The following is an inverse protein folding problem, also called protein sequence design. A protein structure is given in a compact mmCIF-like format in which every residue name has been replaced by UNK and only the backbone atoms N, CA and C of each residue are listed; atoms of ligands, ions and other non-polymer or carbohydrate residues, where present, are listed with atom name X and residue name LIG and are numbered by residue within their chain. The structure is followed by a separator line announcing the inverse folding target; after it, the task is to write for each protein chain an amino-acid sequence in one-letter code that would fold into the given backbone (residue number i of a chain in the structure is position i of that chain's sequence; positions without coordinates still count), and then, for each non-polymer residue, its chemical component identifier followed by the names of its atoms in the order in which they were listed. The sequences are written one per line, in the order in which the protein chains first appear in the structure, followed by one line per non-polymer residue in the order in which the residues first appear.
data_IF_133294379975
#
_entry.id   IF_133294379975
#
_cell.length_a   1.000
_cell.length_b   1.000
_cell.length_c   1.000
_cell.angle_alpha   90.00
_cell.angle_beta   90.00
_cell.angle_gamma   90.00
#
_symmetry.space_group_name_H-M   'P 1'
#
loop_
_entity.id
_entity.type
_entity.pdbx_description
1 polymer ?
#
# COMPACT_ATOMS: atom_id res chain seq x y z
N UNK A 1 -11.07 2.20 -12.30
CA UNK A 1 -11.39 2.28 -10.83
C UNK A 1 -13.61 2.22 -10.41
N UNK A 2 -13.43 1.52 -10.24
CA UNK A 2 -15.77 1.56 -10.31
C UNK A 2 -15.76 2.42 -8.99
N UNK A 3 -14.88 3.08 -8.26
CA UNK A 3 -15.24 3.72 -7.44
C UNK A 3 -15.65 5.11 -8.07
N UNK A 4 -14.87 5.85 -8.48
CA UNK A 4 -14.79 7.02 -9.49
C UNK A 4 -15.32 7.43 -10.75
N UNK A 5 -16.69 6.41 -10.54
CA UNK A 5 -17.28 6.29 -11.94
C UNK A 5 -17.99 7.60 -12.27
N UNK A 6 -18.02 8.22 -13.06
CA UNK A 6 -18.67 9.32 -13.39
C UNK A 6 -20.09 8.68 -14.04
N UNK A 7 -20.96 9.43 -14.90
CA UNK A 7 -22.31 9.14 -14.87
C UNK A 7 -22.12 8.11 -16.25
N UNK A 8 -20.76 8.43 -17.11
CA UNK A 8 -20.48 7.82 -18.26
C UNK A 8 -19.85 6.40 -18.22
N UNK A 9 -19.22 6.36 -17.13
CA UNK A 9 -18.56 4.99 -16.51
C UNK A 9 -19.87 3.90 -15.80
N UNK A 10 -20.85 4.48 -15.35
CA UNK A 10 -21.87 3.48 -14.82
C UNK A 10 -22.62 3.25 -16.26
N UNK A 11 -22.49 3.40 -17.47
CA UNK A 11 -23.30 3.32 -18.71
C UNK A 11 -22.51 2.19 -18.88
N UNK A 12 -21.17 2.50 -19.11
CA UNK A 12 -20.36 1.40 -19.39
C UNK A 12 -19.94 -0.08 -18.36
N UNK A 13 -20.49 0.74 -17.03
CA UNK A 13 -20.71 -0.54 -16.93
C UNK A 13 -21.63 -1.79 -16.87
N UNK A 14 -22.93 -0.95 -16.59
CA UNK A 14 -24.15 -1.84 -17.18
C UNK A 14 -24.34 -2.54 -18.45
N UNK A 15 -23.30 -1.91 -19.31
CA UNK A 15 -23.05 -2.89 -20.59
C UNK A 15 -22.17 -4.41 -20.26
N UNK A 16 -21.63 -4.16 -19.37
CA UNK A 16 -20.70 -5.14 -18.89
C UNK A 16 -21.33 -6.03 -18.19
N UNK A 17 -22.20 -6.28 -17.24
CA UNK A 17 -22.83 -6.65 -16.02
C UNK A 17 -23.81 -8.13 -16.97
N UNK A 18 -24.41 -8.32 -17.76
CA UNK A 18 -24.93 -9.09 -18.74
C UNK A 18 -23.60 -10.11 -18.86
N UNK A 19 -22.62 -10.10 -18.85
CA UNK A 19 -21.36 -10.70 -19.45
C UNK A 19 -20.60 -10.93 -17.41
N UNK A 20 -20.59 -10.50 -16.74
CA UNK A 20 -20.76 -10.68 -15.65
C UNK A 20 -21.67 -11.52 -15.09
N UNK A 21 -23.05 -11.56 -15.03
CA UNK A 21 -23.77 -12.21 -14.35
C UNK A 21 -23.82 -13.81 -15.12
N UNK A 22 -23.24 -13.95 -16.45
CA UNK A 22 -23.39 -15.18 -16.80
C UNK A 22 -21.98 -15.77 -16.84
N UNK A 23 -21.11 -15.08 -16.28
CA UNK A 23 -19.81 -15.73 -16.01
C UNK A 23 -19.54 -16.77 -15.19
N UNK A 24 -19.39 -18.29 -14.91
CA UNK A 24 -19.17 -19.23 -14.15
C UNK A 24 -17.79 -18.80 -12.94
N UNK A 25 -16.93 -17.80 -13.34
CA UNK A 25 -16.11 -17.06 -12.09
C UNK A 25 -15.96 -15.88 -12.80
N UNK A 26 -15.87 -15.01 -11.55
CA UNK A 26 -15.36 -13.48 -11.69
C UNK A 26 -14.32 -13.55 -10.74
N UNK A 27 -13.14 -13.52 -10.89
CA UNK A 27 -11.83 -12.74 -9.43
C UNK A 27 -11.81 -11.70 -9.35
N UNK A 28 -11.68 -11.23 -8.32
CA UNK A 28 -11.19 -10.07 -7.42
C UNK A 28 -10.58 -10.02 -6.95
N UNK A 29 -9.96 -8.86 -6.64
CA UNK A 29 -8.09 -8.59 -6.15
C UNK A 29 -8.30 -8.82 -4.06
N UNK A 30 -9.65 -8.66 -4.02
CA UNK A 30 -9.81 -8.39 -2.28
C UNK A 30 -11.48 -8.12 -2.07
N UNK A 31 -11.48 -8.63 -0.82
CA UNK A 31 -12.82 -8.99 -0.15
C UNK A 31 -13.44 -7.35 -0.28
N UNK A 32 -12.98 -6.36 -0.05
CA UNK A 32 -13.24 -4.81 -0.41
C UNK A 32 -13.87 -5.15 -1.63
N UNK A 33 -12.93 -5.37 -2.75
CA UNK A 33 -13.62 -5.40 -4.27
C UNK A 33 -14.57 -6.25 -4.69
N UNK A 34 -14.54 -7.39 -3.85
CA UNK A 34 -16.05 -8.16 -4.02
C UNK A 34 -16.98 -7.64 -3.35
N UNK A 35 -16.91 -7.00 -2.25
CA UNK A 35 -18.38 -6.59 -1.63
C UNK A 35 -18.47 -5.25 -1.99
N UNK A 36 -17.96 -4.58 -3.04
CA UNK A 36 -17.87 -3.25 -4.37
C UNK A 36 -18.98 -4.04 -5.55
N UNK A 37 -18.78 -5.34 -5.74
CA UNK A 37 -19.26 -6.24 -6.88
C UNK A 37 -20.33 -6.42 -6.35
N UNK A 38 -20.60 -7.35 -5.34
CA UNK A 38 -22.10 -7.67 -4.78
C UNK A 38 -22.69 -6.47 -4.67
N UNK A 39 -22.58 -5.45 -4.40
CA UNK A 39 -23.25 -4.15 -4.14
C UNK A 39 -23.74 -3.09 -5.53
N UNK A 40 -23.01 -3.03 -6.23
CA UNK A 40 -23.29 -2.56 -7.66
C UNK A 40 -23.75 -3.42 -8.77
N UNK A 41 -23.24 -5.08 -8.55
CA UNK A 41 -23.69 -5.82 -10.26
C UNK A 41 -25.08 -6.74 -9.73
N UNK A 42 -26.28 -6.19 -10.15
CA UNK A 42 -27.65 -6.21 -9.78
C UNK A 42 -27.60 -7.93 -10.28
N UNK A 43 -28.02 -9.04 -9.81
CA UNK A 43 -28.08 -10.64 -10.03
C UNK A 43 -26.62 -11.35 -9.85
N UNK A 44 -25.56 -10.38 -9.64
CA UNK A 44 -24.33 -11.62 -9.42
C UNK A 44 -24.36 -12.08 -8.06
N UNK A 45 -24.17 -14.06 -8.31
CA UNK A 45 -23.81 -15.09 -6.94
C UNK A 45 -22.26 -14.40 -6.42
N UNK A 46 -22.93 -14.92 -4.95
CA UNK A 46 -21.52 -15.33 -4.20
C UNK A 46 -20.82 -16.53 -4.52
N UNK A 47 -20.94 -17.16 -5.39
CA UNK A 47 -20.65 -18.54 -5.42
C UNK A 47 -20.08 -18.12 -6.83
N UNK A 48 -20.21 -17.23 -8.03
CA UNK A 48 -19.30 -16.53 -8.49
C UNK A 48 -18.16 -15.78 -8.37
N UNK A 49 -17.78 -15.44 -7.10
CA UNK A 49 -16.68 -14.38 -6.66
C UNK A 49 -15.59 -15.23 -6.23
N UNK A 50 -14.51 -15.39 -6.60
CA UNK A 50 -13.70 -15.74 -5.78
C UNK A 50 -12.29 -14.43 -5.95
N UNK A 51 -12.17 -14.42 -4.28
CA UNK A 51 -11.15 -13.23 -3.76
C UNK A 51 -10.01 -13.69 -4.60
N UNK A 52 -8.81 -13.33 -5.17
CA UNK A 52 -7.37 -13.35 -5.48
C UNK A 52 -6.60 -12.34 -5.72
N UNK A 53 -5.79 -12.15 -5.27
CA UNK A 53 -4.71 -10.93 -6.11
C UNK A 53 -4.26 -11.64 -7.33
N UNK A 54 -4.99 -11.34 -8.12
CA UNK A 54 -4.77 -11.91 -9.57
C UNK A 54 -3.34 -11.38 -10.04
N UNK A 55 -3.16 -10.65 -9.64
CA UNK A 55 -1.46 -10.22 -10.10
C UNK A 55 -0.19 -10.94 -9.10
N UNK A 56 -0.68 -11.16 -8.16
CA UNK A 56 0.26 -11.82 -6.73
C UNK A 56 1.75 -10.92 -6.72
N UNK A 57 2.45 -11.02 -5.62
CA UNK A 57 3.83 -10.78 -5.68
C UNK A 57 4.67 -11.91 -6.31
N UNK A 58 5.81 -11.82 -6.92
CA UNK A 58 6.81 -12.36 -6.96
C UNK A 58 7.68 -12.35 -5.48
N UNK A 59 8.17 -13.20 -5.29
CA UNK A 59 8.39 -13.22 -3.59
C UNK A 59 10.20 -13.69 -3.86
N UNK A 60 10.71 -14.03 -5.06
CA UNK A 60 11.82 -14.25 -5.55
C UNK A 60 12.69 -12.83 -5.74
N UNK A 61 12.04 -11.92 -6.16
CA UNK A 61 12.00 -10.50 -6.66
C UNK A 61 12.02 -9.46 -5.08
N UNK A 62 10.88 -9.19 -4.89
CA UNK A 62 10.61 -9.31 -3.22
C UNK A 62 10.67 -10.07 -2.06
N UNK A 63 12.19 -10.22 -1.60
CA UNK A 63 12.35 -10.65 -0.46
C UNK A 63 13.37 -9.95 1.08
N UNK A 64 12.70 -10.78 1.53
CA UNK A 64 13.75 -10.23 2.95
C UNK A 64 14.79 -10.69 3.37
N UNK A 65 16.30 -9.77 2.87
CA UNK A 65 17.41 -9.98 2.77
C UNK A 65 18.26 -10.18 4.46
N UNK A 66 17.76 -9.39 5.64
CA UNK A 66 18.36 -9.17 6.54
C UNK A 66 17.17 -9.57 7.81
N UNK A 67 17.27 -10.16 8.63
CA UNK A 67 16.57 -10.94 9.85
C UNK A 67 16.53 -9.96 10.70
N UNK A 68 17.52 -9.02 11.10
CA UNK A 68 17.87 -7.96 12.08
C UNK A 68 18.40 -6.92 11.38
N UNK A 69 17.75 -5.73 11.47
CA UNK A 69 18.49 -4.40 10.77
C UNK A 69 18.18 -3.94 12.45
N UNK A 70 19.14 -3.14 13.03
CA UNK A 70 19.03 -1.99 13.33
C UNK A 70 18.36 -0.50 13.21
N UNK A 71 17.31 0.08 13.46
CA UNK A 71 16.60 1.63 12.74
C UNK A 71 17.89 1.95 11.98
N UNK A 72 17.54 2.41 11.40
CA UNK A 72 18.37 3.19 9.98
C UNK A 72 17.89 4.93 10.18
N UNK A 73 16.70 4.97 10.86
CA UNK A 73 16.02 5.96 10.23
C UNK A 73 15.38 6.75 9.43
N UNK A 74 15.04 5.54 8.19
CA UNK A 74 14.66 5.28 6.86
C UNK A 74 13.28 5.05 6.92
N UNK A 75 12.55 6.22 6.30
CA UNK A 75 10.71 6.17 5.78
C UNK A 75 10.92 6.19 4.35
N UNK A 76 10.02 5.78 3.83
CA UNK A 76 10.15 5.20 1.91
C UNK A 76 8.49 5.66 2.00
N UNK A 77 8.43 6.25 1.15
CA UNK A 77 7.00 6.29 0.23
C UNK A 77 7.20 5.89 -1.22
N UNK A 78 6.31 5.07 -1.87
CA UNK A 78 6.68 4.26 -3.33
C UNK A 78 4.81 4.04 -3.24
N UNK A 79 4.69 5.10 -4.71
CA UNK A 79 3.62 5.72 -5.67
C UNK A 79 4.10 6.36 -6.57
N UNK A 80 3.26 6.58 -7.52
CA UNK A 80 2.80 7.64 -8.69
C UNK A 80 2.63 8.72 -7.54
N UNK A 81 3.49 10.00 -8.28
CA UNK A 81 2.98 11.67 -7.65
C UNK A 81 2.28 12.14 -8.38
N UNK A 82 0.63 11.36 -7.98
CA UNK A 82 -0.32 11.89 -8.32
C UNK A 82 -1.44 12.63 -7.59
N UNK A 83 -2.45 13.45 -7.84
CA UNK A 83 -3.96 13.42 -6.80
C UNK A 83 -4.10 12.48 -6.44
N UNK A 84 -4.30 12.15 -5.06
CA UNK A 84 -5.20 11.30 -3.96
C UNK A 84 -3.98 10.03 -3.57
N UNK A 85 -2.59 10.44 -3.95
CA UNK A 85 -1.61 9.23 -3.62
C UNK A 85 -1.16 9.78 -2.63
N UNK A 86 -1.54 10.80 -1.69
CA UNK A 86 -1.50 10.84 -0.36
C UNK A 86 0.47 11.35 -0.13
N UNK A 87 1.15 12.02 -1.32
CA UNK A 87 2.40 12.19 -0.72
C UNK A 87 2.30 13.73 -0.58
N UNK A 88 1.68 14.74 -0.23
CA UNK A 88 1.19 15.75 0.39
C UNK A 88 1.04 15.62 1.94
N UNK A 89 0.34 14.88 2.06
CA UNK A 89 -0.35 14.18 3.52
C UNK A 89 0.50 13.71 4.11
N UNK A 90 1.60 13.11 3.60
CA UNK A 90 3.49 12.95 3.94
C UNK A 90 3.74 13.66 4.54
N UNK A 91 4.24 15.03 3.51
CA UNK A 91 4.77 16.13 3.90
C UNK A 91 3.99 16.85 4.80
N UNK A 92 3.00 16.69 4.73
CA UNK A 92 2.51 17.43 6.25
C UNK A 92 2.44 16.96 7.73
N UNK A 93 2.54 15.48 7.45
CA UNK A 93 2.63 14.97 8.33
C UNK A 93 4.53 15.53 9.04
N UNK A 94 5.42 15.22 7.71
CA UNK A 94 6.59 15.39 8.12
C UNK A 94 7.05 16.69 8.86
N UNK A 95 5.82 17.50 8.20
CA UNK A 95 6.08 19.46 8.69
C UNK A 95 6.23 19.15 10.11
N UNK A 96 4.61 18.38 10.72
CA UNK A 96 4.66 18.95 12.52
C UNK A 96 5.42 17.71 13.10
N UNK A 97 6.38 16.79 12.62
CA UNK A 97 7.13 16.06 12.86
C UNK A 97 8.57 16.79 13.15
N UNK A 98 8.92 17.78 12.01
CA UNK A 98 10.21 18.41 12.32
C UNK A 98 9.77 20.14 13.16
N UNK A 99 8.74 20.37 13.51
CA UNK A 99 8.40 21.61 14.32
C UNK A 99 8.33 20.59 16.12
N UNK A 100 7.93 19.80 15.53
CA UNK A 100 8.37 19.44 17.25
C UNK A 100 9.77 17.64 17.47
N UNK A 101 10.54 18.24 16.57
CA UNK A 101 11.74 17.22 17.08
C UNK A 101 11.63 16.33 16.68
N UNK A 102 10.67 15.25 16.31
CA UNK A 102 10.59 14.44 16.70
C UNK A 102 11.06 13.31 15.15
N UNK A 103 11.19 13.92 13.78
CA UNK A 103 12.27 13.70 12.68
C UNK A 103 13.50 14.21 12.63
N UNK A 104 13.88 13.95 13.75
CA UNK A 104 15.40 14.25 13.85
C UNK A 104 16.23 13.17 13.67
N UNK A 105 17.42 13.24 12.84
CA UNK A 105 18.38 11.57 12.51
C UNK A 105 16.99 11.00 11.50
N UNK A 106 16.11 10.71 10.98
CA UNK A 106 15.38 10.55 10.00
C UNK A 106 15.55 10.87 8.64
N UNK A 107 15.05 10.20 8.07
CA UNK A 107 15.01 10.40 6.31
C UNK A 107 13.88 10.06 5.96
N UNK A 108 13.44 10.42 4.81
CA UNK A 108 11.76 10.33 4.24
C UNK A 108 12.30 10.71 2.46
N UNK A 109 12.06 9.25 2.31
CA UNK A 109 12.49 9.27 0.71
C UNK A 109 11.23 9.14 -0.42
N UNK A 110 10.83 10.12 -1.24
CA UNK A 110 9.71 9.71 -2.14
C UNK A 110 9.79 8.74 -3.24
N UNK A 111 9.54 8.15 -3.62
CA UNK A 111 10.03 7.63 -4.86
C UNK A 111 8.58 6.98 -5.85
N UNK A 112 9.27 7.23 -7.47
CA UNK A 112 7.83 7.26 -8.31
C UNK A 112 8.02 8.61 -9.34
N UNK A 113 6.95 8.89 -10.04
CA UNK A 113 6.67 9.59 -10.94
C UNK A 113 5.14 10.07 -10.84
N UNK A 114 5.19 11.54 -11.44
CA UNK A 114 3.68 11.61 -11.76
C UNK A 114 3.56 13.27 -11.98
N UNK A 115 2.30 13.60 -12.44
CA UNK A 115 1.90 15.08 -12.69
C UNK A 115 2.12 15.83 -11.97
N UNK A 116 2.37 15.46 -10.36
CA UNK A 116 2.41 16.68 -9.18
C UNK A 116 3.93 16.68 -8.76
N UNK A 117 5.16 15.90 -9.41
CA UNK A 117 6.46 15.82 -8.83
C UNK A 117 7.25 17.26 -8.69
N UNK A 118 6.42 18.48 -9.37
CA UNK A 118 7.69 19.69 -9.33
C UNK A 118 7.03 20.02 -7.73
N UNK A 119 5.55 19.82 -7.73
CA UNK A 119 4.43 20.67 -6.69
C UNK A 119 4.61 19.89 -5.38
N UNK A 120 5.42 18.74 -5.19
CA UNK A 120 5.78 17.77 -4.19
C UNK A 120 7.41 18.23 -4.70
N UNK A 121 8.33 18.70 -4.89
CA UNK A 121 9.59 19.56 -4.92
C UNK A 121 9.63 20.40 -4.26
N UNK A 122 8.84 21.32 -4.57
CA UNK A 122 7.65 22.86 -4.05
C UNK A 122 7.62 22.81 -2.41
N UNK A 123 6.60 22.02 -2.27
CA UNK A 123 6.07 21.58 -0.77
C UNK A 123 7.30 21.10 -0.07
N UNK A 124 8.34 20.32 -0.46
CA UNK A 124 9.20 20.17 0.48
C UNK A 124 10.34 21.43 1.00
N UNK A 125 10.79 22.19 -0.10
CA UNK A 125 11.41 22.95 -0.01
C UNK A 125 10.48 24.45 0.92
N UNK A 126 9.14 24.74 1.03
CA UNK A 126 8.46 25.51 1.00
C UNK A 126 8.39 25.70 2.80
N UNK A 127 7.82 24.00 2.82
CA UNK A 127 8.02 23.67 4.87
C UNK A 127 9.62 23.28 4.84
N UNK A 128 10.78 23.90 4.62
CA UNK A 128 11.90 23.76 5.13
C UNK A 128 12.72 22.29 5.29
N UNK A 129 11.90 21.20 4.54
CA UNK A 129 11.70 19.90 4.58
C UNK A 129 13.46 19.18 3.87
N UNK A 130 14.09 19.69 3.21
CA UNK A 130 15.16 19.51 2.12
C UNK A 130 16.42 18.43 2.58
N UNK A 131 16.32 19.08 4.05
CA UNK A 131 17.52 18.81 4.73
C UNK A 131 17.12 16.73 5.43
N UNK A 132 15.93 16.59 5.71
CA UNK A 132 14.99 15.28 5.48
C UNK A 132 14.42 14.50 4.56
N UNK A 133 13.96 15.00 3.81
CA UNK A 133 13.08 14.40 2.69
C UNK A 133 14.08 14.70 1.44
N UNK A 134 13.49 13.33 0.75
CA UNK A 134 14.37 13.54 -0.46
C UNK A 134 13.67 12.36 -2.08
N UNK A 135 13.76 13.35 -2.84
CA UNK A 135 12.82 12.54 -4.15
C UNK A 135 13.91 12.13 -5.13
N UNK A 136 13.55 10.48 -4.78
CA UNK A 136 14.27 9.73 -5.89
C UNK A 136 14.18 9.18 -6.98
N UNK A 137 13.00 9.84 -7.74
CA UNK A 137 12.71 9.42 -8.84
C UNK A 137 12.08 7.86 -8.90
N UNK A 138 11.60 7.88 -10.07
CA UNK A 138 11.37 6.06 -10.18
C UNK A 138 12.36 5.11 -9.77
N UNK A 139 12.14 4.28 -9.70
CA UNK A 139 13.11 2.76 -9.39
C UNK A 139 12.19 1.83 -9.93
N UNK A 140 12.99 0.83 -10.43
CA UNK A 140 13.22 -0.86 -10.55
C UNK A 140 12.62 -1.25 -9.14
N UNK A 141 12.42 -2.81 -10.08
CA UNK A 141 11.62 -3.30 -9.14
C UNK A 141 12.88 -4.12 -7.94
N UNK A 142 14.10 -4.48 -8.45
CA UNK A 142 15.54 -4.49 -7.65
C UNK A 142 15.71 -3.74 -6.57
N UNK A 143 15.92 -2.28 -7.71
CA UNK A 143 16.25 -0.95 -6.35
C UNK A 143 15.08 -0.82 -5.56
N UNK A 144 14.11 -1.06 -5.98
CA UNK A 144 13.06 -1.01 -4.88
C UNK A 144 12.94 -1.96 -3.59
N UNK A 145 13.51 -3.29 -4.23
CA UNK A 145 13.39 -4.59 -2.99
C UNK A 145 14.79 -3.86 -2.07
N UNK A 146 15.67 -3.38 -2.19
CA UNK A 146 16.89 -2.71 -1.49
C UNK A 146 16.28 -1.94 -0.80
N UNK A 147 15.87 -0.53 -1.09
CA UNK A 147 14.88 0.15 -0.92
C UNK A 147 14.06 -0.41 0.45
N UNK A 148 13.47 -1.09 0.15
CA UNK A 148 12.52 -1.31 1.10
C UNK A 148 13.08 -2.07 2.17
N UNK A 149 14.37 -2.98 2.03
CA UNK A 149 15.22 -3.31 3.11
C UNK A 149 15.78 -2.88 3.50
N UNK A 150 16.36 -1.36 3.56
CA UNK A 150 17.04 -0.47 4.10
C UNK A 150 16.06 0.51 5.07
N UNK A 151 14.92 0.65 4.82
CA UNK A 151 13.95 1.30 5.10
C UNK A 151 13.27 0.75 6.48
N UNK A 152 12.75 1.32 7.41
CA UNK A 152 12.48 1.04 9.03
C UNK A 152 10.93 0.69 8.82
N UNK A 153 9.82 1.95 7.83
CA UNK A 153 8.66 1.82 7.39
C UNK A 153 8.50 2.41 6.36
N UNK A 154 7.31 1.62 5.40
CA UNK A 154 7.01 2.57 4.46
C UNK A 154 5.46 3.53 5.32
N UNK A 155 5.12 4.57 4.11
CA UNK A 155 3.86 5.30 4.18
C UNK A 155 3.17 4.90 3.05
N UNK A 156 1.68 4.52 3.18
CA UNK A 156 0.65 4.29 2.05
C UNK A 156 -0.31 5.27 2.37
N UNK A 157 0.23 6.69 2.38
CA UNK A 157 -1.01 7.27 2.62
C UNK A 157 -2.09 7.96 1.55
N UNK A 158 -2.29 6.76 0.63
CA UNK A 158 -3.38 7.00 -0.05
C UNK A 158 -4.87 7.70 0.05
N UNK A 159 -5.28 8.48 -0.60
CA UNK A 159 -6.93 8.85 -0.41
C UNK A 159 -7.89 8.19 -1.55
N UNK A 160 -6.82 7.17 -2.30
CA UNK A 160 -7.72 6.37 -3.20
C UNK A 160 -8.54 5.20 -3.08
N UNK A 161 -9.49 4.80 -3.49
CA UNK A 161 -9.62 3.10 -2.97
C UNK A 161 -9.00 2.24 -3.90
N UNK A 162 -7.67 1.92 -3.25
CA UNK A 162 -6.71 0.49 -3.83
C UNK A 162 -7.52 -0.80 -4.15
N UNK A 163 -7.63 -1.14 -4.78
CA UNK A 163 -8.12 -2.66 -5.27
C UNK A 163 -7.17 -3.68 -4.56
N UNK A 164 -5.78 -3.40 -4.27
CA UNK A 164 -4.86 -4.24 -3.94
C UNK A 164 -3.89 -3.54 -3.14
N UNK A 165 -3.13 -2.51 -3.67
CA UNK A 165 -2.05 -2.25 -3.94
C UNK A 165 -0.54 -3.02 -3.42
N UNK A 166 -0.45 -3.51 -4.48
CA UNK A 166 0.50 -4.32 -4.19
C UNK A 166 2.10 -3.69 -3.78
N UNK A 167 2.28 -2.03 -3.70
CA UNK A 167 3.73 -1.61 -3.29
C UNK A 167 3.71 -1.53 -1.55
N UNK A 168 2.15 -1.73 -0.81
CA UNK A 168 2.09 -1.96 0.28
C UNK A 168 2.65 -3.55 0.84
N UNK A 169 2.60 -4.66 -0.17
CA UNK A 169 2.78 -5.89 -0.02
C UNK A 169 4.50 -6.17 -0.35
N UNK A 170 4.59 -5.34 -1.47
CA UNK A 170 6.09 -5.74 -1.82
C UNK A 170 6.80 -5.33 -0.89
N UNK A 171 6.87 -3.75 0.07
CA UNK A 171 7.38 -3.28 1.36
C UNK A 171 7.48 -4.57 2.40
N UNK A 172 5.95 -4.81 2.80
CA UNK A 172 5.86 -6.22 3.87
C UNK A 172 6.72 -7.11 3.53
N UNK A 173 6.96 -8.13 1.82
CA UNK A 173 7.70 -8.97 1.45
C UNK A 173 9.11 -8.43 1.79
N UNK A 174 9.71 -7.53 1.97
CA UNK A 174 10.96 -7.01 1.88
C UNK A 174 11.60 -6.86 3.49
N UNK A 175 10.32 -6.85 4.39
CA UNK A 175 10.43 -6.88 5.98
C UNK A 175 10.43 -5.30 6.13
N UNK A 176 9.62 -4.62 5.75
CA UNK A 176 9.44 -3.16 5.78
C UNK A 176 7.79 -3.21 6.16
N UNK A 177 7.67 -2.88 7.32
CA UNK A 177 6.23 -2.82 8.18
C UNK A 177 5.59 -1.38 7.06
N UNK A 178 4.07 -1.49 7.19
CA UNK A 178 3.32 0.03 6.71
C UNK A 178 2.52 0.14 7.46
N UNK A 179 2.72 1.87 7.40
CA UNK A 179 1.40 3.05 8.51
C UNK A 179 0.92 3.17 6.70
N UNK A 180 -0.39 2.73 6.55
CA UNK A 180 -0.92 2.89 5.63
C UNK A 180 -2.48 3.84 5.81
N UNK A 181 -3.02 4.31 4.91
CA UNK A 181 -4.57 4.73 5.25
C UNK A 181 -5.52 3.61 5.21
N UNK A 182 -6.70 3.92 6.06
CA UNK A 182 -7.95 3.22 7.09
C UNK A 182 -8.88 3.20 5.44
N UNK A 183 -8.68 3.07 4.62
CA UNK A 183 -8.91 2.86 3.05
C UNK A 183 -9.00 1.34 2.32
N UNK A 184 -9.89 0.81 1.98
CA UNK A 184 -9.83 0.44 0.27
C UNK A 184 -9.40 -1.41 0.99
N UNK A 185 -8.78 -1.93 0.59
CA UNK A 185 -8.49 -3.21 0.77
C UNK A 185 -7.16 -2.77 1.80
N UNK A 186 -6.21 -1.84 2.13
CA UNK A 186 -5.41 -2.07 3.05
C UNK A 186 -5.78 -2.38 4.00
N UNK A 187 -6.82 -2.30 4.94
CA UNK A 187 -6.92 -2.84 6.20
C UNK A 187 -7.08 -4.55 5.90
N UNK A 188 -6.97 -5.36 4.75
CA UNK A 188 -7.10 -6.70 5.02
C UNK A 188 -5.68 -7.24 5.21
N UNK A 189 -4.41 -6.63 4.89
CA UNK A 189 -3.50 -6.80 5.02
C UNK A 189 -2.51 -5.92 6.10
N UNK A 190 -2.73 -4.59 6.00
CA UNK A 190 -2.22 -4.13 7.22
C UNK A 190 -3.01 -4.06 8.49
N UNK A 191 -2.49 -5.13 9.31
CA UNK A 191 -3.08 -5.30 10.80
C UNK A 191 -2.74 -4.42 11.59
N UNK A 192 -3.40 -3.24 12.61
CA UNK A 192 -3.20 -2.39 13.33
C UNK A 192 -2.32 -2.83 14.49
N UNK A 193 -1.09 -2.27 14.43
CA UNK A 193 0.38 -2.76 15.52
C UNK A 193 0.83 -4.27 15.39
N UNK A 194 0.35 -4.94 14.30
CA UNK A 194 0.86 -6.24 13.89
C UNK A 194 1.52 -6.17 12.60
N UNK A 195 1.09 -6.08 11.91
CA UNK A 195 2.21 -5.80 10.55
C UNK A 195 2.60 -4.60 9.88
N UNK A 196 1.66 -3.49 11.02
CA UNK A 196 1.94 -2.12 10.86
C UNK A 196 0.58 -1.41 10.96
N UNK A 197 0.52 0.08 11.12
CA UNK A 197 -0.46 1.14 11.91
C UNK A 197 -1.39 1.52 10.33
N UNK A 198 -2.62 1.32 10.89
CA UNK A 198 -3.47 2.52 9.65
C UNK A 198 -3.64 4.22 10.68
N UNK A 199 -4.23 4.88 9.99
CA UNK A 199 -4.50 5.83 10.29
C UNK A 199 -5.70 5.90 9.35
N UNK A 200 -6.35 7.72 9.60
CA UNK A 200 -7.68 8.44 9.15
C UNK A 200 -6.80 8.78 7.53
N UNK A 201 -7.28 8.10 6.53
CA UNK A 201 -7.32 9.01 5.41
C UNK A 201 -7.25 10.18 4.88
N UNK A 202 -6.35 10.67 4.66
CA UNK A 202 -6.08 12.59 4.58
C UNK A 202 -5.81 13.03 5.57
N UNK A 203 -5.77 12.13 7.31
CA UNK A 203 -5.30 12.82 8.10
C UNK A 203 -3.87 13.00 8.51
N UNK A 204 -2.93 13.65 8.39
CA UNK A 204 -1.68 14.13 7.94
C UNK A 204 -1.19 14.07 10.10
N UNK A 205 -2.19 14.52 10.65
CA UNK A 205 -1.77 14.77 11.99
C UNK A 205 -1.56 13.39 12.99
N UNK A 206 -3.06 12.50 12.50
CA UNK A 206 -3.03 11.07 12.68
C UNK A 206 -1.50 9.81 12.08
N UNK A 207 -1.40 10.43 10.98
CA UNK A 207 -0.34 10.15 10.36
C UNK A 207 1.33 10.28 11.10
N UNK A 208 1.43 11.58 11.51
CA UNK A 208 2.50 11.74 12.19
C UNK A 208 2.57 11.16 13.62
N UNK A 209 1.80 11.10 14.35
CA UNK A 209 1.45 10.70 15.53
C UNK A 209 1.81 8.98 15.66
N UNK A 210 1.23 7.96 14.12
CA UNK A 210 1.54 7.03 14.13
C UNK A 210 3.07 6.78 13.98
N UNK A 211 3.49 7.26 12.91
CA UNK A 211 5.42 7.46 12.85
C UNK A 211 5.99 7.70 13.81
N UNK A 212 5.45 8.43 14.76
CA UNK A 212 5.82 8.97 16.19
C UNK A 212 5.99 7.73 16.81
N UNK A 213 4.80 6.81 17.13
CA UNK A 213 4.96 5.88 17.77
C UNK A 213 5.72 4.42 17.40
N UNK A 214 5.53 4.40 16.30
CA UNK A 214 6.61 3.37 15.41
C UNK A 214 7.59 3.67 16.08
N UNK A 215 8.89 4.60 15.94
CA UNK A 215 9.71 4.65 16.73
C UNK A 215 9.93 5.09 17.44
N UNK A 216 8.82 4.92 18.88
CA UNK A 216 8.71 4.59 19.93
C UNK A 216 9.11 2.84 20.31
N UNK A 217 8.37 2.39 19.41
CA UNK A 217 8.66 0.67 19.26
C UNK A 217 10.15 0.10 19.97
N UNK A 218 10.16 -0.86 20.96
CA UNK A 218 11.39 -1.20 21.13
C UNK A 218 11.86 -2.23 19.91
N UNK A 219 13.13 -2.36 19.75
CA UNK A 219 13.88 -3.01 18.55
C UNK A 219 13.10 -4.27 18.39
N UNK A 220 12.53 -4.85 19.74
CA UNK A 220 11.94 -6.40 19.56
C UNK A 220 10.62 -6.24 19.15
N UNK A 221 9.44 -5.14 19.60
CA UNK A 221 8.32 -4.93 18.94
C UNK A 221 8.46 -4.63 17.30
N UNK A 222 9.55 -4.05 16.68
CA UNK A 222 9.63 -3.54 15.96
C UNK A 222 9.65 -5.16 14.57
N UNK A 223 10.90 -5.67 15.41
CA UNK A 223 11.37 -7.25 14.65
C UNK A 223 10.09 -7.95 14.66
N UNK A 224 9.41 -8.21 15.53
CA UNK A 224 7.96 -8.70 15.45
C UNK A 224 6.98 -8.30 14.58
N UNK A 225 6.97 -7.20 14.19
CA UNK A 225 6.04 -6.45 13.24
C UNK A 225 6.57 -6.90 12.05
N UNK A 226 8.29 -6.27 12.05
CA UNK A 226 8.28 -7.25 10.66
C UNK A 226 8.52 -8.51 10.48
N UNK A 227 8.55 -9.24 10.99
CA UNK A 227 8.50 -11.24 10.97
C UNK A 227 6.96 -11.23 10.49
N UNK A 228 5.73 -10.09 10.78
CA UNK A 228 4.58 -10.62 10.83
C UNK A 228 4.03 -10.12 9.37
N UNK A 229 4.81 -8.90 8.71
CA UNK A 229 4.84 -8.56 7.39
C UNK A 229 5.03 -9.45 6.78
N UNK A 230 6.29 -10.01 6.88
CA UNK A 230 7.00 -11.04 5.24
C UNK A 230 5.87 -11.83 5.59
N UNK A 231 5.43 -12.48 7.13
CA UNK A 231 4.67 -13.61 6.67
C UNK A 231 3.20 -13.55 6.17
N UNK A 232 2.64 -12.10 6.19
CA UNK A 232 1.34 -11.91 5.86
C UNK A 232 1.93 -11.62 4.29
N UNK A 233 2.95 -11.31 3.63
CA UNK A 233 3.34 -10.66 2.25
C UNK A 233 3.10 -12.13 1.69
N UNK A 234 3.47 -13.25 1.82
CA UNK A 234 3.73 -14.66 1.10
C UNK A 234 2.17 -14.74 0.92
N UNK A 235 1.35 -14.80 1.93
CA UNK A 235 -0.10 -15.31 0.87
C UNK A 235 -0.39 -14.64 -0.18
N UNK A 236 0.21 -13.25 -0.79
CA UNK A 236 0.16 -13.20 -2.03
C UNK A 236 1.07 -13.71 -2.92
N UNK A 237 2.09 -14.75 -2.49
CA UNK A 237 3.07 -15.18 -3.61
C UNK A 237 1.86 -15.45 -5.10
N UNK A 238 2.20 -15.02 -6.38
CA UNK A 238 1.97 -15.58 -7.33
C UNK A 238 1.93 -16.69 -7.90
N UNK A 239 3.11 -17.54 -7.55
CA UNK A 239 3.01 -19.09 -8.04
C UNK A 239 1.82 -19.95 -7.07
N UNK A 240 1.33 -19.54 -5.33
CA UNK A 240 0.45 -20.05 -4.70
C UNK A 240 -0.97 -19.53 -5.40
N UNK A 241 -0.89 -18.14 -5.68
CA UNK A 241 -2.12 -17.76 -6.30
C UNK A 241 -2.65 -18.19 -7.37
N UNK A 242 -1.50 -18.40 -8.79
CA UNK A 242 -1.97 -19.23 -10.05
C UNK A 242 -2.54 -20.57 -9.59
N UNK A 243 -1.45 -21.38 -8.55
CA UNK A 243 -2.05 -22.79 -8.67
C UNK A 243 -3.60 -22.83 -7.91
N UNK A 244 -3.85 -22.11 -7.06
CA UNK A 244 -5.32 -21.64 -6.50
C UNK A 244 -6.00 -21.58 -7.48
N UNK A 245 -6.12 -20.38 -8.46
CA UNK A 245 -7.07 -20.36 -9.44
C UNK A 245 -7.10 -21.37 -10.41
N UNK A 246 -5.62 -22.04 -10.98
CA UNK A 246 -6.26 -23.04 -12.10
C UNK A 246 -7.01 -24.49 -10.79
N UNK A 247 -7.15 -24.54 -9.72
CA UNK A 247 -7.68 -25.02 -9.05
C UNK A 247 -8.86 -25.18 -8.82
N UNK A 248 -9.40 -24.05 -8.87
CA UNK A 248 -10.61 -22.99 -9.07
C UNK A 248 -11.57 -23.49 -10.26
N UNK A 249 -10.84 -22.83 -11.31
CA UNK A 249 -11.17 -23.36 -12.84
C UNK A 249 -11.03 -24.86 -13.02
N UNK A 250 -10.86 -25.88 -12.84
CA UNK A 250 -11.01 -27.09 -12.87
C UNK A 250 -12.50 -27.55 -12.19
N UNK A 251 -13.01 -26.73 -10.94
CA UNK A 251 -13.99 -26.81 -10.35
C UNK A 251 -15.26 -26.87 -11.47
N UNK A 252 -15.12 -25.97 -12.10
CA UNK A 252 -15.95 -25.17 -12.98
C UNK A 252 -16.45 -26.24 -13.89
#
# INVERSE_FOLDING_TARGET
DIVTINRTSERLLSLAFPLLINSDLIVVPSDYFKNIVLNKVPGISLKQLFVSASEGLDINVFTCLNSHVMSTGTIVYVSRIDAGKGWDVLVDAIGELKLSGEILGKRVLFVGYGGQTELLNKKIKEFNLSDCCCYLGPKTHQELNELYNQSDVMIFPTMLYESLGLVGIEAMACGCPVIGSNIGCLPEYIKDGITGFLFESGNSHELAERITYFYKLTDKQRNKMKIQAVKTAHQYDSDEISRMLISKMKEI
#
